data_IF_722714998061
#
_entry.id   IF_722714998061
#
_cell.length_a   1.000
_cell.length_b   1.000
_cell.length_c   1.000
_cell.angle_alpha   90.00
_cell.angle_beta   90.00
_cell.angle_gamma   90.00
#
_symmetry.space_group_name_H-M   'P 1'
#
loop_
_entity.id
_entity.type
_entity.pdbx_description
1 polymer ?
#
# COMPACT_ATOMS: atom_id res chain seq x y z
N UNK A 1 1.87 -38.62 -2.26
CA UNK A 1 0.78 -37.43 -3.27
C UNK A 1 -0.13 -36.78 -2.55
N UNK A 2 -0.71 -35.81 -2.73
CA UNK A 2 -2.32 -35.11 -2.13
C UNK A 2 -1.74 -34.04 -1.32
N UNK A 3 -0.85 -33.54 -0.95
CA UNK A 3 -0.77 -32.32 -0.21
C UNK A 3 -1.61 -31.00 -1.03
N UNK A 4 -1.87 -31.02 -2.37
CA UNK A 4 -2.34 -30.24 -3.85
C UNK A 4 -3.78 -30.37 -3.88
N UNK A 5 -4.62 -31.12 -3.45
CA UNK A 5 -5.85 -31.09 -3.66
C UNK A 5 -6.37 -30.38 -2.02
N UNK A 6 -6.09 -30.84 -0.81
CA UNK A 6 -6.72 -29.99 0.27
C UNK A 6 -6.27 -28.29 -0.04
N UNK A 7 -5.64 -27.96 -0.59
CA UNK A 7 -4.80 -26.61 -0.88
C UNK A 7 -5.76 -26.13 -2.08
N UNK A 8 -6.29 -26.45 -2.73
CA UNK A 8 -7.00 -25.63 -4.09
C UNK A 8 -8.65 -25.86 -3.36
N UNK A 9 -9.13 -26.84 -2.33
CA UNK A 9 -10.01 -27.08 -2.45
C UNK A 9 -10.71 -25.40 -1.22
N UNK A 10 -9.44 -25.65 -0.39
CA UNK A 10 -9.37 -24.29 0.76
C UNK A 10 -9.68 -22.85 -0.04
N UNK A 11 -8.97 -22.83 -0.87
CA UNK A 11 -8.92 -21.31 -1.69
C UNK A 11 -10.31 -21.11 -2.20
N UNK A 12 -11.00 -22.28 -2.98
CA UNK A 12 -11.99 -21.98 -3.60
C UNK A 12 -13.28 -21.81 -2.72
N UNK A 13 -13.15 -22.71 -1.46
CA UNK A 13 -14.48 -22.38 -0.12
C UNK A 13 -14.28 -20.94 0.05
N UNK A 14 -12.94 -20.59 0.69
CA UNK A 14 -12.62 -19.37 1.08
C UNK A 14 -13.33 -18.06 0.06
N UNK A 15 -13.49 -18.76 -1.35
CA UNK A 15 -13.45 -17.69 -2.26
C UNK A 15 -15.21 -17.84 -2.66
N UNK A 16 -15.76 -18.88 -2.43
CA UNK A 16 -17.39 -19.08 -2.28
C UNK A 16 -18.13 -18.39 -1.19
N UNK A 17 -17.67 -18.18 0.19
CA UNK A 17 -18.00 -17.50 1.25
C UNK A 17 -17.79 -16.13 0.54
N UNK A 18 -16.36 -15.87 0.33
CA UNK A 18 -16.27 -14.15 0.18
C UNK A 18 -17.17 -13.87 -0.85
N UNK A 19 -17.89 -14.32 -1.79
CA UNK A 19 -18.94 -14.36 -2.94
C UNK A 19 -20.24 -14.11 -2.37
N UNK A 20 -20.52 -14.79 -1.45
CA UNK A 20 -21.76 -15.41 -0.69
C UNK A 20 -22.35 -13.99 0.29
N UNK A 21 -21.28 -13.53 0.88
CA UNK A 21 -21.32 -12.44 2.23
C UNK A 21 -20.77 -10.97 1.28
N UNK A 22 -20.28 -11.01 0.30
CA UNK A 22 -20.45 -9.66 -1.02
C UNK A 22 -21.77 -9.23 -1.39
N UNK A 23 -22.59 -10.37 -2.12
CA UNK A 23 -23.54 -10.39 -2.80
C UNK A 23 -24.54 -10.07 -1.75
N UNK A 24 -24.88 -10.91 -0.89
CA UNK A 24 -25.69 -11.02 0.12
C UNK A 24 -25.34 -9.30 1.07
N UNK A 25 -24.41 -8.55 1.29
CA UNK A 25 -23.88 -7.31 1.68
C UNK A 25 -24.66 -6.04 0.83
N UNK A 26 -24.26 -6.79 -0.78
CA UNK A 26 -24.54 -5.45 -1.78
C UNK A 26 -26.07 -5.39 -2.22
N UNK A 27 -26.89 -6.63 -1.89
CA UNK A 27 -28.56 -6.54 -2.19
C UNK A 27 -29.09 -6.03 -0.52
N UNK A 28 -28.40 -5.86 0.44
CA UNK A 28 -29.03 -5.47 1.54
C UNK A 28 -27.82 -4.38 2.47
N UNK A 29 -27.60 -3.25 2.14
CA UNK A 29 -26.82 -2.06 2.33
C UNK A 29 -27.37 -1.98 4.20
N UNK A 30 -28.18 -2.19 4.58
CA UNK A 30 -28.18 -2.00 6.21
C UNK A 30 -28.27 -3.53 7.18
N UNK A 31 -28.00 -4.37 6.24
CA UNK A 31 -27.91 -5.57 6.84
C UNK A 31 -26.90 -5.97 7.98
N UNK A 32 -26.82 -6.23 9.04
CA UNK A 32 -26.07 -6.19 9.85
C UNK A 32 -25.51 -7.91 10.01
N UNK A 33 -24.29 -8.41 10.02
CA UNK A 33 -24.06 -9.82 9.96
C UNK A 33 -23.75 -10.18 11.57
N UNK A 34 -24.61 -11.15 12.21
CA UNK A 34 -24.09 -11.92 13.50
C UNK A 34 -23.30 -13.27 13.61
N UNK A 35 -23.37 -13.91 12.38
CA UNK A 35 -22.94 -15.55 12.58
C UNK A 35 -21.82 -15.28 11.78
N UNK A 36 -20.00 -14.34 11.87
CA UNK A 36 -19.14 -14.41 11.50
C UNK A 36 -18.29 -15.48 12.34
N UNK A 37 -18.03 -15.25 13.44
CA UNK A 37 -17.15 -16.06 13.97
C UNK A 37 -16.98 -17.61 13.73
N UNK A 38 -18.18 -18.66 13.38
CA UNK A 38 -18.20 -19.87 13.10
C UNK A 38 -17.39 -19.71 11.99
N UNK A 39 -17.49 -18.71 11.16
CA UNK A 39 -16.94 -18.75 9.41
C UNK A 39 -15.17 -18.09 9.93
N UNK A 40 -14.70 -17.94 11.22
CA UNK A 40 -13.24 -17.06 11.27
C UNK A 40 -12.55 -18.20 11.86
N UNK A 41 -13.01 -19.61 12.55
CA UNK A 41 -12.29 -20.73 12.90
C UNK A 41 -12.39 -21.49 12.38
N UNK A 42 -12.99 -21.88 10.57
CA UNK A 42 -13.23 -22.77 9.80
C UNK A 42 -11.94 -23.63 9.56
N UNK A 43 -11.36 -24.93 9.46
CA UNK A 43 -10.18 -25.02 9.02
C UNK A 43 -9.86 -24.58 7.74
N UNK A 44 -10.89 -24.23 6.45
CA UNK A 44 -10.50 -24.35 5.29
C UNK A 44 -9.70 -22.31 5.32
N UNK A 45 -10.80 -21.57 6.41
CA UNK A 45 -10.46 -20.19 5.85
C UNK A 45 -8.62 -19.92 6.55
N UNK A 46 -8.54 -20.79 7.91
CA UNK A 46 -7.49 -20.66 8.85
C UNK A 46 -6.51 -21.23 8.06
N UNK A 47 -6.87 -22.21 7.27
CA UNK A 47 -5.17 -23.13 6.47
C UNK A 47 -4.73 -22.05 5.10
N UNK A 48 -6.00 -21.45 4.62
CA UNK A 48 -5.87 -20.17 3.59
C UNK A 48 -5.05 -19.04 3.79
N UNK A 49 -5.59 -18.75 5.04
CA UNK A 49 -5.15 -17.18 6.08
C UNK A 49 -3.83 -17.62 6.44
N UNK A 50 -2.98 -19.08 7.05
CA UNK A 50 -2.18 -19.29 7.06
C UNK A 50 -1.22 -19.58 5.98
N UNK A 51 -1.42 -19.94 4.68
CA UNK A 51 -0.52 -19.72 2.90
C UNK A 51 -0.51 -18.09 3.08
N UNK A 52 -1.19 -17.21 3.45
CA UNK A 52 -1.14 -16.34 2.75
C UNK A 52 0.00 -15.27 3.80
N UNK A 53 0.03 -15.45 5.18
CA UNK A 53 0.65 -15.21 5.77
C UNK A 53 1.97 -15.97 5.39
N UNK A 54 2.39 -17.24 5.35
CA UNK A 54 3.81 -17.97 4.96
C UNK A 54 4.10 -17.22 3.69
N UNK A 55 3.05 -17.19 2.44
CA UNK A 55 3.41 -16.28 1.18
C UNK A 55 3.97 -14.98 1.09
N UNK A 56 4.06 -14.09 2.70
CA UNK A 56 4.11 -12.53 2.49
C UNK A 56 5.72 -12.66 3.51
N UNK A 57 6.67 -13.99 3.71
CA UNK A 57 7.73 -13.95 4.25
C UNK A 57 7.91 -13.16 5.53
N UNK A 58 7.06 -12.31 6.50
CA UNK A 58 7.16 -11.65 7.05
C UNK A 58 8.14 -12.25 8.60
N UNK A 59 8.76 -11.29 9.23
CA UNK A 59 9.61 -12.11 10.60
C UNK A 59 8.56 -12.29 11.51
N UNK A 60 9.39 -12.70 12.67
CA UNK A 60 8.31 -13.27 14.03
C UNK A 60 8.32 -11.76 14.94
N UNK A 61 7.11 -11.86 15.48
CA UNK A 61 6.64 -11.14 17.02
C UNK A 61 7.73 -11.06 17.93
N UNK A 62 6.61 -10.58 19.23
CA UNK A 62 7.99 -10.97 20.19
C UNK A 62 7.55 -12.42 20.85
N UNK A 63 6.73 -13.34 20.53
CA UNK A 63 7.15 -14.54 20.88
C UNK A 63 8.50 -15.55 20.15
N UNK A 64 9.36 -14.94 19.31
CA UNK A 64 10.12 -15.24 18.52
C UNK A 64 9.84 -16.61 17.61
N UNK A 65 8.97 -16.70 17.62
CA UNK A 65 8.67 -17.41 16.02
C UNK A 65 8.86 -17.18 14.83
N UNK A 66 9.46 -18.28 14.14
CA UNK A 66 9.05 -18.08 12.54
C UNK A 66 8.80 -18.73 11.92
N UNK A 67 8.54 -18.40 10.84
CA UNK A 67 7.44 -19.54 9.50
C UNK A 67 8.62 -20.86 9.15
N UNK A 68 9.55 -20.96 9.41
CA UNK A 68 10.48 -22.12 9.64
C UNK A 68 10.40 -22.74 10.93
N UNK A 69 10.70 -22.14 12.03
CA UNK A 69 10.09 -23.17 12.90
C UNK A 69 9.16 -23.99 13.27
N UNK A 70 7.43 -23.02 12.26
CA UNK A 70 6.65 -23.38 12.09
C UNK A 70 6.30 -24.91 10.99
N UNK A 71 7.19 -24.57 9.95
CA UNK A 71 7.44 -25.21 9.19
C UNK A 71 7.70 -26.43 8.96
N UNK A 72 9.53 -26.47 9.94
CA UNK A 72 10.15 -27.55 10.28
C UNK A 72 9.72 -28.58 11.10
N UNK A 73 9.81 -27.61 12.28
CA UNK A 73 9.86 -27.95 13.83
C UNK A 73 8.19 -28.62 14.67
N UNK A 74 7.27 -27.71 14.08
CA UNK A 74 6.14 -27.83 14.76
C UNK A 74 5.33 -28.53 13.62
N UNK A 75 5.31 -28.57 12.25
CA UNK A 75 3.93 -28.83 11.79
C UNK A 75 3.02 -27.71 11.31
N UNK A 76 2.72 -27.63 10.10
CA UNK A 76 1.61 -26.91 9.28
C UNK A 76 0.22 -26.76 10.03
N UNK A 77 0.22 -28.44 9.84
CA UNK A 77 -1.53 -28.62 10.17
C UNK A 77 -1.23 -28.45 12.25
N UNK A 78 -0.39 -29.14 12.46
CA UNK A 78 -0.48 -29.28 14.24
C UNK A 78 -0.76 -27.96 14.33
N UNK A 79 0.01 -26.61 13.78
CA UNK A 79 0.04 -25.44 14.25
C UNK A 79 -1.21 -24.40 13.89
N UNK A 80 -1.89 -24.81 12.70
CA UNK A 80 -3.24 -24.61 12.11
C UNK A 80 -4.30 -25.10 12.94
N UNK A 81 -4.36 -26.38 14.04
CA UNK A 81 -5.64 -27.25 14.26
C UNK A 81 -5.38 -26.28 15.89
N UNK A 82 -3.97 -26.03 16.25
CA UNK A 82 -3.82 -25.28 17.80
C UNK A 82 -4.66 -23.86 17.46
N UNK A 83 -4.49 -23.20 16.57
CA UNK A 83 -5.37 -22.09 16.05
C UNK A 83 -6.44 -22.42 16.49
N UNK A 84 -7.32 -23.15 15.70
CA UNK A 84 -8.99 -23.31 15.13
C UNK A 84 -9.36 -23.81 16.73
N UNK A 85 -8.35 -24.44 17.58
CA UNK A 85 -9.12 -25.35 19.13
C UNK A 85 -9.12 -23.62 20.03
N UNK A 86 -8.19 -23.13 19.45
CA UNK A 86 -7.75 -22.12 20.86
C UNK A 86 -9.29 -21.41 20.70
N UNK A 87 -9.48 -20.32 19.41
CA UNK A 87 -10.58 -19.56 18.78
C UNK A 87 -11.91 -20.27 19.29
N UNK A 88 -11.87 -21.73 18.79
CA UNK A 88 -13.21 -22.18 18.71
C UNK A 88 -13.71 -22.43 20.63
N UNK A 89 -12.83 -22.31 21.59
CA UNK A 89 -12.60 -22.66 23.00
C UNK A 89 -12.97 -20.63 23.34
N UNK A 90 -12.76 -19.73 22.58
CA UNK A 90 -12.75 -18.88 23.15
C UNK A 90 -11.50 -18.12 23.90
N UNK A 91 -10.37 -18.77 23.97
CA UNK A 91 -9.10 -18.35 24.44
C UNK A 91 -8.25 -17.84 23.97
N UNK A 92 -8.33 -17.24 23.18
CA UNK A 92 -7.75 -16.29 22.18
C UNK A 92 -7.17 -15.52 22.71
N UNK A 93 -5.90 -14.65 22.83
CA UNK A 93 -5.70 -13.28 23.32
C UNK A 93 -4.18 -12.97 21.98
N UNK A 94 -4.65 -12.36 21.79
CA UNK A 94 -3.06 -11.52 20.88
C UNK A 94 -2.34 -10.95 21.71
N UNK A 95 -1.11 -11.50 21.30
CA UNK A 95 -0.26 -10.66 21.74
C UNK A 95 0.76 -9.37 21.50
N UNK A 96 1.29 -8.70 22.42
CA UNK A 96 1.71 -7.34 22.13
C UNK A 96 2.68 -7.28 21.09
N UNK A 97 2.35 -6.05 19.45
CA UNK A 97 3.23 -6.10 18.31
C UNK A 97 4.52 -5.98 18.78
N UNK A 98 5.60 -6.63 18.06
CA UNK A 98 6.72 -6.04 18.31
C UNK A 98 7.21 -4.92 17.58
N UNK A 99 7.87 -3.75 18.30
CA UNK A 99 7.87 -2.08 17.22
C UNK A 99 9.20 -2.36 16.68
N UNK A 100 9.39 -1.94 15.59
CA UNK A 100 10.85 -1.96 14.39
C UNK A 100 10.15 -0.65 14.11
N UNK A 101 11.47 0.46 14.17
CA UNK A 101 11.68 1.49 13.65
C UNK A 101 12.53 0.91 12.23
N UNK A 102 11.37 1.92 11.11
CA UNK A 102 11.91 1.82 10.14
C UNK A 102 12.08 3.14 9.21
N UNK A 103 13.30 3.47 8.47
CA UNK A 103 13.76 4.72 8.51
C UNK A 103 12.92 5.53 6.53
N UNK A 104 12.42 6.56 7.25
CA UNK A 104 11.61 6.92 6.24
C UNK A 104 12.44 7.57 5.23
N UNK A 105 12.30 7.99 3.85
CA UNK A 105 13.16 8.84 2.70
C UNK A 105 13.40 10.21 2.97
N UNK A 106 13.01 10.61 4.30
CA UNK A 106 12.82 12.34 4.77
C UNK A 106 13.55 12.28 6.16
N UNK A 107 13.86 11.08 6.01
CA UNK A 107 15.17 11.15 7.65
C UNK A 107 14.53 10.96 8.90
N UNK A 108 13.17 10.81 8.62
CA UNK A 108 12.32 10.23 10.45
C UNK A 108 12.31 9.25 10.30
N UNK A 109 11.82 8.17 11.58
CA UNK A 109 11.15 6.71 11.48
C UNK A 109 10.01 6.16 11.16
N UNK A 110 9.30 5.42 10.41
CA UNK A 110 8.41 5.31 11.14
C UNK A 110 8.05 3.77 11.77
N UNK A 111 7.33 3.96 13.15
CA UNK A 111 7.04 2.51 13.48
C UNK A 111 6.43 1.31 12.80
N UNK A 112 6.81 0.58 12.90
CA UNK A 112 6.12 -0.62 12.63
C UNK A 112 5.89 -1.81 13.99
N UNK A 113 4.12 -2.23 13.96
CA UNK A 113 4.03 -3.23 14.88
C UNK A 113 3.92 -4.83 14.05
N UNK A 114 4.99 -5.54 14.64
CA UNK A 114 4.84 -6.78 14.04
C UNK A 114 4.40 -7.59 14.99
N UNK A 115 3.05 -8.13 14.50
CA UNK A 115 2.61 -9.17 15.41
C UNK A 115 2.92 -10.25 15.08
N UNK A 116 2.52 -11.25 16.22
CA UNK A 116 3.40 -12.85 16.30
C UNK A 116 2.35 -13.41 14.95
N UNK A 117 3.20 -14.33 14.57
CA UNK A 117 2.24 -15.35 13.10
C UNK A 117 1.23 -15.62 13.41
N UNK A 118 1.00 -16.20 14.39
CA UNK A 118 -0.33 -16.74 15.28
C UNK A 118 -1.38 -15.84 15.12
N UNK A 119 -1.29 -14.73 15.76
CA UNK A 119 -2.24 -13.55 15.60
C UNK A 119 -2.29 -12.98 13.83
N UNK A 120 -1.47 -12.89 12.95
CA UNK A 120 -1.31 -12.63 11.98
C UNK A 120 -2.43 -13.60 11.30
N UNK A 121 -2.09 -14.83 11.66
CA UNK A 121 -3.30 -15.86 10.87
C UNK A 121 -4.69 -15.94 10.90
N UNK A 122 -5.17 -15.30 12.74
CA UNK A 122 -6.30 -14.95 12.68
C UNK A 122 -6.71 -13.71 12.18
N UNK A 123 -6.03 -12.51 12.37
CA UNK A 123 -6.14 -11.57 11.95
C UNK A 123 -7.00 -11.65 10.34
N UNK A 124 -5.70 -12.44 9.64
CA UNK A 124 -6.25 -12.53 8.24
C UNK A 124 -7.44 -13.55 7.98
N UNK A 125 -7.53 -14.36 8.90
CA UNK A 125 -8.79 -15.23 8.56
C UNK A 125 -9.87 -14.19 8.58
N UNK A 126 -10.16 -13.19 10.07
CA UNK A 126 -10.88 -12.28 10.67
C UNK A 126 -11.04 -11.85 8.87
N UNK A 127 -10.09 -10.95 8.85
CA UNK A 127 -10.20 -10.31 7.07
C UNK A 127 -10.65 -10.91 6.10
N UNK A 128 -10.49 -11.85 5.62
CA UNK A 128 -11.58 -12.81 4.88
C UNK A 128 -12.60 -12.80 4.62
N UNK A 129 -12.90 -13.51 6.05
CA UNK A 129 -14.55 -13.33 6.50
C UNK A 129 -14.88 -12.06 6.16
N UNK A 130 -14.50 -10.40 6.92
CA UNK A 130 -15.32 -9.97 7.13
C UNK A 130 -14.90 -8.07 5.42
N UNK A 131 -13.98 -8.57 5.10
CA UNK A 131 -13.41 -7.61 3.78
C UNK A 131 -14.53 -7.64 2.37
N UNK A 132 -15.60 -9.08 2.34
CA UNK A 132 -16.17 -8.62 1.42
C UNK A 132 -17.44 -7.73 2.01
N UNK A 133 -17.90 -7.95 2.66
CA UNK A 133 -19.14 -7.36 3.46
C UNK A 133 -18.99 -5.70 3.47
N UNK A 134 -17.94 -5.07 3.84
CA UNK A 134 -17.33 -3.94 3.87
C UNK A 134 -16.98 -3.32 2.24
N UNK A 135 -16.05 -4.57 1.15
CA UNK A 135 -15.70 -4.01 0.04
C UNK A 135 -16.94 -3.49 -0.67
N UNK A 136 -18.13 -4.51 -0.30
CA UNK A 136 -19.81 -4.08 -1.15
C UNK A 136 -19.70 -2.60 -1.05
N UNK A 137 -19.09 -1.89 0.42
CA UNK A 137 -19.84 -0.34 0.71
C UNK A 137 -18.93 0.67 0.57
N UNK A 138 -17.59 -0.09 0.35
CA UNK A 138 -16.55 1.11 -0.54
C UNK A 138 -16.66 1.56 -1.73
N UNK A 139 -16.71 3.14 -1.72
CA UNK A 139 -16.57 4.48 -2.83
C UNK A 139 -15.98 4.10 -4.08
N UNK A 140 -16.07 3.80 -5.16
CA UNK A 140 -15.29 4.22 -6.34
C UNK A 140 -13.95 4.89 -6.33
N UNK A 141 -14.29 6.15 -5.86
CA UNK A 141 -12.96 6.85 -5.37
C UNK A 141 -11.95 6.11 -4.82
N UNK A 142 -12.28 5.59 -3.59
CA UNK A 142 -11.42 4.74 -3.22
C UNK A 142 -10.34 3.45 -3.79
N UNK A 143 -9.05 3.59 -3.32
CA UNK A 143 -8.25 2.43 -4.38
C UNK A 143 -7.37 1.84 -3.36
N UNK A 144 -6.91 2.09 -2.05
CA UNK A 144 -5.93 1.64 -1.69
C UNK A 144 -6.07 0.20 -0.97
N UNK A 145 -5.08 -0.07 -1.07
CA UNK A 145 -5.35 -1.48 -0.10
C UNK A 145 -6.93 -2.77 -0.14
N UNK A 146 -7.84 -1.94 -1.56
CA UNK A 146 -8.73 -2.75 -1.82
C UNK A 146 -8.37 -3.97 -3.13
N UNK A 147 -9.08 -5.46 -3.07
CA UNK A 147 -9.24 -6.41 -4.28
C UNK A 147 -9.33 -5.37 -5.62
N UNK A 148 -8.51 -5.54 -5.97
CA UNK A 148 -8.46 -5.36 -7.82
C UNK A 148 -8.69 -4.24 -8.24
N UNK A 149 -8.15 -3.42 -7.07
CA UNK A 149 -7.60 -1.60 -7.16
C UNK A 149 -6.68 -1.71 -6.80
N UNK A 150 -5.77 -0.27 -7.76
CA UNK A 150 -4.34 -0.14 -7.94
C UNK A 150 -4.28 1.05 -7.81
N UNK A 151 -3.22 1.77 -7.72
CA UNK A 151 -2.25 2.93 -7.81
C UNK A 151 -2.56 3.57 -9.59
N UNK A 152 -2.31 2.53 -10.44
CA UNK A 152 -2.94 3.33 -11.91
C UNK A 152 -4.23 3.13 -11.93
N UNK A 153 -4.98 2.43 -11.29
CA UNK A 153 -6.54 2.98 -11.38
C UNK A 153 -6.80 4.48 -10.88
N UNK A 154 -6.53 5.14 -9.63
CA UNK A 154 -6.58 6.07 -8.82
C UNK A 154 -5.63 7.41 -9.92
N UNK A 155 -4.77 7.38 -10.93
CA UNK A 155 -4.00 7.87 -11.60
C UNK A 155 -4.91 8.20 -12.87
N UNK A 156 -5.52 6.44 -13.74
CA UNK A 156 -6.46 6.78 -14.58
C UNK A 156 -7.75 7.86 -14.17
N UNK A 157 -8.10 7.67 -12.75
CA UNK A 157 -9.12 8.59 -12.35
C UNK A 157 -8.79 10.05 -12.61
N UNK A 158 -7.81 10.36 -11.70
CA UNK A 158 -7.39 11.71 -12.08
C UNK A 158 -7.54 12.61 -13.60
N UNK A 159 -6.50 11.14 -14.38
CA UNK A 159 -6.47 11.80 -15.51
C UNK A 159 -7.82 12.68 -16.48
N UNK A 160 -8.72 11.39 -16.44
CA UNK A 160 -10.07 11.72 -16.54
C UNK A 160 -10.64 13.01 -16.35
N UNK A 161 -10.85 12.98 -14.79
CA UNK A 161 -11.32 14.34 -14.77
C UNK A 161 -10.79 15.64 -14.58
N UNK A 162 -9.18 15.81 -14.61
CA UNK A 162 -8.82 17.01 -15.80
C UNK A 162 -9.10 17.11 -17.35
N UNK A 163 -9.65 15.86 -17.78
CA UNK A 163 -9.68 15.87 -19.13
C UNK A 163 -11.33 16.79 -18.89
N UNK A 164 -12.09 16.40 -18.50
CA UNK A 164 -13.31 17.12 -17.78
C UNK A 164 -13.46 18.95 -17.69
N UNK A 165 -12.30 19.36 -17.63
CA UNK A 165 -12.13 20.27 -17.09
C UNK A 165 -12.05 20.80 -15.73
N UNK A 166 -11.29 20.38 -15.10
CA UNK A 166 -11.34 20.30 -13.39
C UNK A 166 -9.41 20.49 -13.43
N UNK A 167 -9.57 21.79 -12.77
CA UNK A 167 -8.11 22.04 -13.11
C UNK A 167 -7.39 22.89 -11.24
N UNK A 168 -8.27 22.93 -10.52
CA UNK A 168 -7.60 22.69 -8.83
C UNK A 168 -7.71 21.33 -8.30
N UNK A 169 -6.93 21.34 -7.53
CA UNK A 169 -6.54 20.58 -7.23
C UNK A 169 -6.17 20.40 -5.38
N UNK A 170 -7.06 20.00 -4.51
CA UNK A 170 -6.60 19.85 -3.17
C UNK A 170 -6.13 18.83 -2.94
N UNK A 171 -4.60 19.07 -2.82
CA UNK A 171 -3.72 17.75 -2.34
C UNK A 171 -3.98 17.64 -0.85
N UNK A 172 -4.10 16.14 0.22
CA UNK A 172 -4.23 15.97 1.53
C UNK A 172 -3.31 15.50 2.13
N UNK A 173 -2.73 15.79 3.08
CA UNK A 173 -1.98 14.87 3.97
C UNK A 173 -2.70 14.75 5.40
N UNK A 174 -2.54 13.44 5.81
CA UNK A 174 -3.51 13.28 7.17
C UNK A 174 -2.07 13.26 7.86
N UNK A 175 -2.36 13.83 9.37
CA UNK A 175 -0.94 13.88 9.91
C UNK A 175 -1.00 12.51 11.08
N UNK A 176 0.00 11.12 11.07
CA UNK A 176 0.35 10.37 11.67
C UNK A 176 -1.30 9.52 11.37
N UNK A 177 -1.74 9.66 9.86
CA UNK A 177 -3.41 8.98 10.33
C UNK A 177 -3.16 7.53 11.07
N UNK A 178 -2.09 6.15 10.89
CA UNK A 178 -2.56 5.05 11.68
C UNK A 178 -2.33 5.12 12.95
N UNK A 179 -1.52 6.08 13.44
CA UNK A 179 -1.42 6.51 14.71
C UNK A 179 -2.75 7.09 15.71
N UNK A 180 -3.07 7.58 14.77
CA UNK A 180 -4.06 8.64 15.44
C UNK A 180 -5.95 7.79 15.41
N UNK A 181 -6.14 6.97 14.55
CA UNK A 181 -7.37 6.20 14.09
C UNK A 181 -8.15 6.14 15.90
N UNK A 182 -8.77 7.19 16.38
CA UNK A 182 -9.43 6.79 17.64
C UNK A 182 -10.73 5.36 17.21
N UNK A 183 -10.09 4.82 18.27
CA UNK A 183 -10.59 2.88 18.12
C UNK A 183 -12.08 3.45 18.45
N UNK A 184 -12.88 3.62 19.38
CA UNK A 184 -14.49 4.02 19.61
C UNK A 184 -15.38 4.28 18.18
N UNK A 185 -14.57 4.92 17.75
CA UNK A 185 -15.28 5.58 16.13
C UNK A 185 -15.49 4.74 15.18
N UNK A 186 -14.10 3.84 14.83
CA UNK A 186 -13.43 2.86 14.03
C UNK A 186 -14.67 1.79 14.94
N UNK A 187 -14.86 1.50 15.99
CA UNK A 187 -15.95 0.28 16.41
C UNK A 187 -16.89 0.62 15.97
N UNK A 188 -17.38 1.66 16.19
CA UNK A 188 -18.87 1.92 15.11
C UNK A 188 -19.28 1.76 14.13
N UNK A 189 -18.08 2.16 13.59
CA UNK A 189 -18.24 2.43 11.83
C UNK A 189 -18.26 0.63 11.70
N UNK A 190 -17.35 -0.01 12.62
CA UNK A 190 -17.67 -1.75 12.41
C UNK A 190 -18.85 -2.06 12.80
N UNK A 191 -19.01 -1.91 13.63
CA UNK A 191 -20.67 -1.92 14.18
C UNK A 191 -21.67 -1.96 13.39
N UNK A 192 -21.76 -1.15 12.54
CA UNK A 192 -22.85 -0.69 11.43
C UNK A 192 -23.25 -2.09 10.50
N UNK A 193 -22.16 -3.11 10.53
CA UNK A 193 -22.11 -3.69 9.70
C UNK A 193 -22.37 -5.29 10.14
N UNK A 194 -21.69 -4.91 10.97
CA UNK A 194 -21.37 -6.60 12.12
C UNK A 194 -21.82 -6.62 13.53
N UNK A 195 -22.68 -7.72 13.78
CA UNK A 195 -23.18 -7.31 15.44
C UNK A 195 -22.75 -8.96 15.74
N UNK A 196 -22.05 -9.41 15.01
CA UNK A 196 -21.10 -10.40 15.71
C UNK A 196 -20.18 -10.26 17.15
N UNK A 197 -20.71 -10.16 18.10
CA UNK A 197 -20.09 -10.03 19.49
C UNK A 197 -18.40 -10.55 19.69
N UNK A 198 -18.13 -11.92 19.13
CA UNK A 198 -17.00 -12.30 19.18
C UNK A 198 -16.40 -11.85 17.96
N UNK A 199 -16.48 -11.64 17.12
CA UNK A 199 -15.67 -10.90 15.96
C UNK A 199 -15.03 -9.56 16.09
N UNK A 200 -16.08 -8.75 17.01
CA UNK A 200 -16.02 -7.24 17.48
C UNK A 200 -15.01 -7.67 18.59
N UNK A 201 -15.14 -8.44 19.45
CA UNK A 201 -14.19 -8.59 20.91
C UNK A 201 -12.69 -8.66 20.09
N UNK A 202 -12.47 -10.05 18.95
CA UNK A 202 -11.14 -9.79 18.13
C UNK A 202 -10.98 -8.64 17.68
N UNK A 203 -11.15 -7.76 17.50
CA UNK A 203 -11.08 -6.21 16.84
C UNK A 203 -10.57 -5.73 17.74
N UNK A 204 -11.58 -5.43 19.05
CA UNK A 204 -11.04 -4.59 19.90
C UNK A 204 -9.64 -5.36 20.39
N UNK A 205 -9.25 -6.24 20.77
CA UNK A 205 -8.04 -6.93 21.37
C UNK A 205 -7.05 -6.67 20.59
N UNK A 206 -7.15 -6.92 19.31
CA UNK A 206 -5.73 -6.22 18.34
C UNK A 206 -5.48 -4.78 18.99
N UNK A 207 -7.12 -3.77 18.71
CA UNK A 207 -6.64 -2.31 18.49
C UNK A 207 -5.76 -2.29 20.27
N UNK A 208 -6.24 -2.84 21.05
CA UNK A 208 -5.64 -2.51 22.57
C UNK A 208 -4.43 -3.48 22.86
N UNK A 209 -3.93 -4.07 22.09
CA UNK A 209 -3.11 -5.53 22.35
C UNK A 209 -1.59 -4.91 22.59
N UNK A 210 -1.52 -3.56 22.50
CA UNK A 210 -0.23 -3.33 22.82
C UNK A 210 0.87 -3.19 21.93
N UNK A 211 2.22 -2.87 22.31
CA UNK A 211 3.57 -3.13 21.95
C UNK A 211 4.73 -2.98 22.85
N UNK A 212 5.97 -4.41 22.15
CA UNK A 212 6.91 -3.94 22.70
C UNK A 212 7.89 -3.12 22.32
N UNK A 213 8.69 -2.59 22.48
CA UNK A 213 9.67 -1.18 22.12
C UNK A 213 10.99 -1.70 23.60
N UNK A 214 12.16 -1.84 23.19
CA UNK A 214 13.14 -2.25 23.81
C UNK A 214 12.77 -3.08 25.34
N UNK A 215 12.37 -3.93 24.97
CA UNK A 215 11.45 -5.15 26.10
C UNK A 215 10.74 -4.49 26.61
N UNK A 216 10.49 -3.60 26.74
CA UNK A 216 9.19 -2.63 27.25
C UNK A 216 7.77 -2.60 26.95
N UNK A 217 6.98 -3.04 27.77
CA UNK A 217 5.39 -2.91 26.99
C UNK A 217 5.20 -1.47 26.74
N UNK A 218 4.52 -1.07 26.21
CA UNK A 218 3.45 -0.26 25.72
C UNK A 218 1.88 -0.21 25.79
N UNK A 219 1.44 0.55 26.31
CA UNK A 219 -0.33 0.54 25.83
C UNK A 219 -0.70 1.24 24.35
N UNK A 220 -1.86 1.15 23.68
CA UNK A 220 -2.17 1.27 22.69
C UNK A 220 -3.66 2.30 22.65
N UNK A 221 -3.45 3.49 23.13
CA UNK A 221 -4.82 4.15 23.41
C UNK A 221 -5.47 4.72 22.11
N UNK A 222 -4.48 4.43 20.97
CA UNK A 222 -5.04 5.14 19.43
C UNK A 222 -4.27 4.80 18.90
N UNK A 223 -4.85 4.97 17.18
CA UNK A 223 -4.62 4.24 16.26
C UNK A 223 -4.70 2.82 15.87
N UNK A 224 -4.14 1.94 14.55
CA UNK A 224 -4.35 0.45 14.25
C UNK A 224 -3.02 -0.17 14.27
N UNK A 225 -2.37 -1.11 14.47
CA UNK A 225 -1.07 -1.20 14.47
C UNK A 225 -0.55 -1.60 13.15
N UNK A 226 0.46 -0.41 12.78
CA UNK A 226 1.18 -0.26 11.32
C UNK A 226 1.91 -1.54 11.30
N UNK A 227 1.62 -2.55 10.37
CA UNK A 227 2.09 -3.80 10.24
C UNK A 227 1.14 -5.32 10.76
N UNK A 228 -0.04 -4.90 11.08
CA UNK A 228 -1.28 -5.87 11.42
C UNK A 228 -1.44 -5.98 9.83
N UNK A 229 -2.27 -7.78 9.81
CA UNK A 229 -2.47 -7.89 8.07
C UNK A 229 -4.22 -7.10 8.24
N UNK A 230 -4.78 -6.95 9.13
CA UNK A 230 -6.38 -6.44 9.10
C UNK A 230 -6.03 -4.83 9.51
N UNK A 231 -5.26 -4.22 9.76
CA UNK A 231 -4.87 -2.91 9.83
C UNK A 231 -5.36 -2.22 8.65
N UNK A 232 -5.02 -2.13 7.37
CA UNK A 232 -5.15 -1.59 5.70
C UNK A 232 -7.14 -1.55 5.42
N UNK A 233 -7.81 -2.15 6.53
CA UNK A 233 -9.12 -2.73 6.26
C UNK A 233 -9.64 -1.79 6.78
N UNK A 234 -9.59 -1.81 8.14
CA UNK A 234 -10.14 -1.09 9.10
C UNK A 234 -9.56 0.18 8.55
N UNK A 235 -8.49 0.96 8.72
CA UNK A 235 -7.66 2.35 7.69
C UNK A 235 -8.72 2.52 6.86
N UNK A 236 -9.01 1.72 5.81
CA UNK A 236 -9.72 2.21 4.88
C UNK A 236 -11.45 2.37 5.29
N UNK A 237 -11.81 1.36 6.07
CA UNK A 237 -13.09 1.09 6.86
C UNK A 237 -13.35 2.61 7.24
N UNK A 238 -12.47 3.22 8.72
CA UNK A 238 -12.45 4.53 9.41
C UNK A 238 -12.58 5.73 7.91
N UNK A 239 -11.92 5.87 6.92
CA UNK A 239 -12.10 6.74 6.05
C UNK A 239 -13.09 6.87 4.87
N UNK A 240 -13.85 5.46 4.94
CA UNK A 240 -15.04 5.49 4.24
C UNK A 240 -16.40 6.31 4.61
N UNK A 241 -16.00 6.43 5.64
CA UNK A 241 -17.37 7.59 6.19
C UNK A 241 -17.57 9.06 5.90
N UNK A 242 -15.93 9.49 5.52
CA UNK A 242 -15.59 10.44 3.96
C UNK A 242 -15.98 10.09 3.08
N UNK A 243 -15.91 9.30 2.54
CA UNK A 243 -15.83 8.71 0.91
C UNK A 243 -17.50 8.69 0.58
N UNK A 244 -18.73 8.30 1.71
CA UNK A 244 -19.60 7.88 1.68
C UNK A 244 -20.65 9.21 1.71
N UNK A 245 -19.62 10.26 2.98
CA UNK A 245 -20.56 11.48 2.87
C UNK A 245 -19.95 12.47 1.77
N UNK A 246 -18.77 12.18 0.96
CA UNK A 246 -18.54 12.95 -0.32
C UNK A 246 -19.66 12.69 -1.46
N UNK A 247 -18.98 11.48 -1.51
CA UNK A 247 -20.35 10.53 -2.69
C UNK A 247 -22.18 11.26 -2.57
N UNK A 248 -22.92 11.35 -1.57
CA UNK A 248 -23.84 11.48 -0.99
C UNK A 248 -24.01 12.88 -1.09
N UNK A 249 -23.02 14.26 -0.54
CA UNK A 249 -23.79 15.23 -0.20
C UNK A 249 -22.93 16.43 -1.11
N UNK A 250 -21.67 16.06 -1.33
CA UNK A 250 -20.54 16.95 -2.62
C UNK A 250 -19.86 16.85 -3.41
N UNK A 251 -20.54 15.64 -4.02
CA UNK A 251 -20.32 15.39 -5.38
C UNK A 251 -19.98 16.00 -6.60
N UNK A 252 -20.75 17.37 -6.42
CA UNK A 252 -21.11 18.84 -7.23
C UNK A 252 -19.96 19.39 -6.66
N UNK A 253 -19.24 19.39 -5.67
CA UNK A 253 -17.93 20.22 -5.39
C UNK A 253 -16.80 19.62 -6.04
N UNK A 254 -16.65 18.72 -6.00
CA UNK A 254 -15.20 17.89 -6.79
C UNK A 254 -15.22 16.72 -6.84
N UNK A 255 -14.28 15.74 -7.48
CA UNK A 255 -13.83 14.54 -7.82
C UNK A 255 -13.17 13.99 -6.76
N UNK A 256 -13.20 13.35 -5.67
CA UNK A 256 -12.56 12.93 -4.68
C UNK A 256 -11.57 11.59 -5.44
N UNK A 257 -10.60 11.23 -5.12
CA UNK A 257 -9.47 9.70 -5.29
C UNK A 257 -8.92 10.06 -4.19
N UNK A 258 -8.89 8.66 -3.85
CA UNK A 258 -7.91 8.76 -2.45
C UNK A 258 -7.26 7.41 -2.58
N UNK A 259 -6.32 6.95 -1.98
CA UNK A 259 -5.53 5.50 -1.89
C UNK A 259 -4.86 5.38 -0.37
N UNK A 260 -5.74 4.73 0.23
CA UNK A 260 -5.28 4.82 1.94
C UNK A 260 -5.85 6.02 2.36
N UNK A 261 -4.51 7.24 2.55
CA UNK A 261 -4.68 7.91 3.59
C UNK A 261 -4.34 9.03 2.55
N UNK A 262 -3.45 9.15 1.60
CA UNK A 262 -3.02 9.63 0.46
C UNK A 262 -4.65 9.78 -0.27
N UNK A 263 -5.09 11.52 -0.34
CA UNK A 263 -6.34 11.73 -0.78
C UNK A 263 -6.08 13.47 -1.81
N UNK A 264 -6.86 13.27 -2.62
CA UNK A 264 -6.97 14.30 -3.78
C UNK A 264 -8.03 14.65 -4.08
N UNK A 265 -8.40 16.36 -4.21
CA UNK A 265 -9.71 16.41 -4.54
C UNK A 265 -9.80 17.13 -5.63
N UNK A 266 -10.50 16.84 -6.78
CA UNK A 266 -10.25 17.71 -8.40
C UNK A 266 -11.72 18.66 -8.22
N UNK A 267 -11.57 20.06 -8.16
CA UNK A 267 -12.85 20.81 -8.67
C UNK A 267 -12.40 21.41 -9.77
N UNK A 268 -13.40 22.30 -10.58
CA UNK A 268 -13.27 22.81 -11.65
C UNK A 268 -13.25 24.51 -11.22
N UNK A 269 -13.63 25.34 -10.26
CA UNK A 269 -13.39 26.13 -9.93
C UNK A 269 -12.40 26.41 -7.85
N UNK A 270 -12.02 27.63 -7.53
CA UNK A 270 -11.38 27.90 -6.47
C UNK A 270 -12.06 27.85 -5.39
N UNK A 271 -13.14 28.24 -6.00
CA UNK A 271 -14.50 28.57 -4.91
C UNK A 271 -14.70 27.49 -4.40
N UNK A 272 -15.36 26.16 -5.48
CA UNK A 272 -15.41 24.66 -5.26
C UNK A 272 -14.19 23.81 -4.00
N UNK A 273 -12.70 24.40 -4.55
CA UNK A 273 -11.64 23.82 -3.76
C UNK A 273 -11.49 24.25 -2.31
N UNK A 274 -11.97 25.58 -2.21
CA UNK A 274 -11.98 26.41 -0.85
C UNK A 274 -13.07 25.66 -0.02
N UNK A 275 -14.76 25.36 -0.32
CA UNK A 275 -15.58 24.47 -0.08
C UNK A 275 -15.22 23.05 0.44
N UNK A 276 -14.48 22.51 -0.60
CA UNK A 276 -13.57 21.02 -0.12
C UNK A 276 -12.92 21.00 0.86
N UNK A 277 -12.21 22.08 1.36
CA UNK A 277 -11.40 22.23 2.48
C UNK A 277 -12.20 22.25 3.70
N UNK A 278 -12.72 22.89 3.88
CA UNK A 278 -14.08 23.27 4.99
C UNK A 278 -14.93 21.72 5.32
N UNK A 279 -15.40 21.28 4.09
CA UNK A 279 -15.52 19.86 4.28
C UNK A 279 -14.95 19.00 5.37
N UNK A 280 -13.60 19.15 4.68
CA UNK A 280 -12.32 18.27 4.91
C UNK A 280 -12.58 18.27 6.47
N UNK A 281 -12.06 19.77 6.77
CA UNK A 281 -12.27 20.07 8.21
C UNK A 281 -13.12 19.79 8.93
N UNK A 282 -14.68 19.58 8.66
CA UNK A 282 -15.57 19.32 9.30
C UNK A 282 -15.79 17.70 9.85
N UNK A 283 -15.20 16.79 8.32
CA UNK A 283 -15.33 15.76 8.50
C UNK A 283 -14.47 15.02 9.24
N UNK A 284 -13.21 15.38 9.08
CA UNK A 284 -11.92 14.95 9.85
C UNK A 284 -12.15 15.75 11.43
N UNK A 285 -12.51 16.56 11.80
CA UNK A 285 -12.86 16.71 13.09
C UNK A 285 -14.00 15.76 13.67
N UNK A 286 -15.29 15.41 13.26
CA UNK A 286 -15.72 14.27 13.58
C UNK A 286 -15.09 13.00 13.41
N UNK A 287 -14.47 12.81 12.73
CA UNK A 287 -13.03 11.55 13.07
C UNK A 287 -12.18 11.90 13.93
N UNK A 288 -11.84 12.54 14.59
CA UNK A 288 -11.22 13.01 15.53
C UNK A 288 -9.29 13.09 14.68
N UNK A 289 -9.55 13.28 13.50
CA UNK A 289 -8.22 13.27 12.63
C UNK A 289 -7.83 14.53 12.22
N UNK A 290 -6.40 14.88 12.77
CA UNK A 290 -5.59 16.43 11.88
C UNK A 290 -4.85 15.92 10.29
N UNK A 291 -5.36 17.25 10.19
CA UNK A 291 -4.73 17.69 8.71
C UNK A 291 -3.00 18.17 8.52
N UNK A 292 -2.48 17.92 7.85
CA UNK A 292 -1.00 18.24 8.02
C UNK A 292 -1.14 19.38 6.94
N UNK A 293 -1.17 20.79 7.49
CA UNK A 293 -1.19 22.19 6.91
C UNK A 293 0.21 22.55 6.16
N UNK A 294 1.38 21.90 6.41
CA UNK A 294 2.54 22.37 5.62
C UNK A 294 2.74 21.11 4.68
N UNK A 295 1.85 20.15 4.43
CA UNK A 295 1.94 19.15 3.28
C UNK A 295 0.75 19.66 2.32
N UNK A 296 -0.22 19.71 3.25
CA UNK A 296 -1.35 19.88 2.13
C UNK A 296 -1.17 21.22 1.74
N UNK A 297 -1.92 20.76 0.23
CA UNK A 297 -1.86 22.19 -0.81
C UNK A 297 -3.01 22.08 -1.89
N UNK A 298 -3.53 23.73 -1.84
CA UNK A 298 -4.22 24.16 -3.30
C UNK A 298 -3.52 24.50 -4.14
N UNK A 299 -3.50 23.83 -5.61
CA UNK A 299 -2.76 23.87 -6.93
C UNK A 299 -3.44 24.32 -7.88
N UNK A 300 -3.21 25.13 -8.98
CA UNK A 300 -4.00 25.71 -10.11
C UNK A 300 -2.69 24.70 -11.07
N UNK A 301 -4.30 24.03 -12.12
CA UNK A 301 -3.13 23.12 -13.24
C UNK A 301 -3.49 23.52 -14.10
N UNK A 302 -4.24 25.32 -13.90
CA UNK A 302 -4.20 26.17 -15.53
C UNK A 302 -2.64 26.84 -15.73
N UNK A 303 -2.01 27.02 -15.30
CA UNK A 303 -1.05 28.18 -15.34
C UNK A 303 -0.02 27.31 -15.45
N UNK A 304 0.09 26.43 -16.11
CA UNK A 304 1.30 25.27 -16.62
C UNK A 304 2.46 24.89 -15.63
N UNK A 305 2.81 26.07 -15.25
CA UNK A 305 3.85 26.00 -14.15
C UNK A 305 3.79 25.04 -12.91
N UNK A 306 2.68 24.57 -12.28
CA UNK A 306 3.01 23.85 -11.24
C UNK A 306 2.05 22.44 -11.48
N UNK A 307 2.24 21.76 -10.68
CA UNK A 307 2.14 20.67 -11.14
C UNK A 307 1.72 19.87 -8.97
N UNK A 308 1.44 18.44 -9.04
CA UNK A 308 1.31 18.09 -7.69
C UNK A 308 1.88 16.45 -7.75
N UNK A 309 2.42 16.27 -6.63
CA UNK A 309 3.41 14.74 -6.51
C UNK A 309 2.22 13.86 -5.90
N UNK A 310 1.29 12.87 -6.62
CA UNK A 310 0.26 11.75 -5.92
C UNK A 310 1.02 10.45 -6.43
N UNK A 311 0.90 9.54 -5.83
CA UNK A 311 1.35 8.01 -5.37
C UNK A 311 2.77 8.00 -6.03
N UNK A 312 3.92 9.03 -6.37
CA UNK A 312 5.19 8.63 -6.06
C UNK A 312 5.39 9.18 -7.65
N UNK A 313 4.00 10.31 -8.51
CA UNK A 313 3.71 10.67 -9.68
C UNK A 313 3.81 11.82 -9.53
N UNK A 314 5.07 12.30 -10.02
CA UNK A 314 4.74 14.49 -10.36
C UNK A 314 3.23 14.11 -11.46
N UNK A 315 2.06 14.80 -11.26
CA UNK A 315 1.10 15.43 -12.63
C UNK A 315 1.61 17.07 -12.73
N UNK A 316 1.55 17.35 -14.05
CA UNK A 316 1.16 18.25 -14.92
C UNK A 316 0.85 18.67 -15.88
N UNK A 317 -0.01 19.32 -16.22
CA UNK A 317 -0.27 20.20 -17.61
C UNK A 317 0.89 20.20 -18.22
N UNK A 318 1.16 20.11 -19.36
CA UNK A 318 2.19 20.27 -20.57
C UNK A 318 1.91 20.87 -21.94
N UNK A 319 1.82 21.97 -22.28
CA UNK A 319 1.29 21.62 -23.98
C UNK A 319 2.04 21.48 -25.00
N UNK A 320 0.60 20.79 -25.72
CA UNK A 320 1.00 19.27 -26.36
C UNK A 320 0.74 20.37 -28.51
N UNK A 321 2.03 20.58 -28.87
CA UNK A 321 1.47 21.36 -30.05
C UNK A 321 0.92 19.53 -31.00
N UNK A 322 -0.46 20.07 -31.62
CA UNK A 322 -0.98 19.15 -32.42
C UNK A 322 -0.65 19.57 -34.35
N UNK A 323 -1.17 19.14 -35.03
CA UNK A 323 -1.05 19.20 -36.21
C UNK A 323 -1.99 20.75 -36.88
N UNK A 324 -1.32 21.09 -37.31
CA UNK A 324 -1.94 22.34 -37.78
C UNK A 324 -2.54 23.92 -36.55
N UNK A 325 -1.02 24.32 -35.76
CA UNK A 325 -0.75 25.02 -34.88
C UNK A 325 -1.52 25.08 -33.98
N UNK A 326 -2.78 23.90 -33.57
CA UNK A 326 -3.27 24.20 -32.36
C UNK A 326 -2.33 23.17 -31.28
N UNK A 327 -2.47 23.71 -30.16
CA UNK A 327 -1.66 23.98 -28.78
C UNK A 327 -2.30 23.25 -27.84
N UNK A 328 -2.79 22.06 -27.05
CA UNK A 328 -3.62 21.58 -26.20
C UNK A 328 -2.71 21.01 -24.83
N UNK A 329 -3.42 21.67 -23.62
CA UNK A 329 -2.72 21.14 -22.65
C UNK A 329 -2.72 19.78 -21.86
N UNK A 330 -2.08 19.27 -21.47
CA UNK A 330 -2.54 17.72 -21.68
C UNK A 330 -1.77 17.23 -20.36
N UNK A 331 -2.27 16.52 -19.65
CA UNK A 331 -2.05 16.12 -18.07
C UNK A 331 -1.18 14.84 -18.50
N UNK A 332 0.29 15.02 -18.16
CA UNK A 332 1.73 14.27 -17.89
C UNK A 332 1.63 13.64 -16.36
N UNK A 333 2.01 12.39 -16.09
CA UNK A 333 2.40 11.87 -15.10
C UNK A 333 3.79 11.28 -15.02
N UNK A 334 4.64 11.58 -14.88
CA UNK A 334 6.37 11.05 -14.56
C UNK A 334 6.59 11.09 -13.04
N UNK A 335 7.79 10.39 -12.87
CA UNK A 335 8.15 9.94 -11.38
C UNK A 335 8.77 11.43 -10.71
N UNK A 336 7.97 11.61 -9.80
CA UNK A 336 8.58 12.63 -9.09
C UNK A 336 9.87 13.04 -8.45
N UNK A 337 10.70 13.56 -8.04
CA UNK A 337 11.70 14.07 -7.58
C UNK A 337 12.20 12.83 -6.42
N UNK A 338 11.54 13.12 -5.57
CA UNK A 338 11.27 12.11 -4.46
C UNK A 338 11.61 10.78 -5.05
N UNK A 339 10.62 10.26 -6.36
CA UNK A 339 11.07 8.38 -6.76
C UNK A 339 12.06 8.48 -7.33
N UNK A 340 12.76 9.70 -8.61
CA UNK A 340 13.86 9.78 -8.75
C UNK A 340 14.96 9.71 -7.77
N UNK A 341 15.05 10.06 -6.74
CA UNK A 341 16.61 9.85 -5.72
C UNK A 341 16.34 8.61 -5.53
N UNK A 342 14.83 8.08 -4.45
CA UNK A 342 15.13 7.02 -3.98
C UNK A 342 15.57 5.60 -5.30
N UNK A 343 14.93 5.92 -7.06
CA UNK A 343 15.57 5.08 -7.64
C UNK A 343 17.09 5.20 -7.73
N UNK A 344 17.76 6.43 -7.86
CA UNK A 344 19.10 6.26 -7.89
C UNK A 344 19.61 5.82 -6.32
N UNK A 345 19.42 6.06 -5.55
CA UNK A 345 19.89 5.39 -4.09
C UNK A 345 19.93 3.59 -4.26
N UNK A 346 18.52 3.31 -4.61
CA UNK A 346 18.70 1.59 -4.61
C UNK A 346 19.68 1.47 -5.71
N UNK A 347 20.08 1.89 -6.49
CA UNK A 347 20.85 1.33 -7.78
C UNK A 347 22.02 1.63 -7.06
N UNK A 348 22.56 2.97 -6.11
CA UNK A 348 23.70 3.10 -5.39
C UNK A 348 24.07 1.57 -4.62
N UNK A 349 22.96 1.44 -3.64
CA UNK A 349 22.76 0.49 -2.93
C UNK A 349 23.48 -0.85 -3.26
N UNK A 350 22.87 -1.34 -4.33
CA UNK A 350 23.33 -2.12 -5.27
C UNK A 350 24.85 -2.40 -5.75
N UNK A 351 25.40 -1.23 -6.43
CA UNK A 351 26.57 -1.12 -7.29
C UNK A 351 27.77 -0.23 -6.30
N UNK A 352 27.18 0.04 -4.58
CA UNK A 352 28.46 0.94 -4.43
C UNK A 352 29.29 -0.16 -3.48
N UNK A 353 28.73 -1.20 -2.73
CA UNK A 353 29.41 -2.42 -1.82
C UNK A 353 30.65 -2.88 -2.07
N UNK A 354 31.58 -2.49 -1.45
CA UNK A 354 33.14 -3.50 -2.17
C UNK A 354 33.02 -4.54 -2.04
N UNK A 355 31.98 -5.39 -1.07
CA UNK A 355 31.93 -7.07 -1.17
C UNK A 355 31.46 -7.30 -2.45
N UNK A 356 30.48 -6.52 -3.30
CA UNK A 356 30.11 -6.39 -4.54
C UNK A 356 30.87 -6.81 -5.92
N UNK A 357 32.00 -6.33 -5.50
CA UNK A 357 33.13 -6.57 -6.52
C UNK A 357 33.50 -7.68 -6.78
N UNK A 358 33.28 -8.84 -6.00
CA UNK A 358 33.93 -10.15 -6.26
C UNK A 358 32.59 -10.35 -7.71
N UNK A 359 31.44 -9.59 -7.37
CA UNK A 359 30.63 -10.03 -8.56
C UNK A 359 30.36 -10.41 -9.74
N UNK A 360 30.04 -11.32 -11.18
CA UNK A 360 30.27 -11.32 -12.48
C UNK A 360 29.34 -9.92 -12.61
N UNK A 361 28.88 -9.92 -13.74
CA UNK A 361 28.25 -9.21 -14.66
C UNK A 361 26.93 -9.55 -14.49
N UNK A 362 26.98 -10.59 -14.90
CA UNK A 362 26.02 -11.32 -14.62
C UNK A 362 24.77 -11.01 -13.65
N UNK A 363 25.89 -11.80 -12.36
CA UNK A 363 24.98 -11.44 -11.09
C UNK A 363 24.24 -10.42 -10.84
N UNK A 364 25.16 -9.17 -10.97
CA UNK A 364 25.10 -7.70 -10.80
C UNK A 364 24.15 -7.16 -11.83
N UNK A 365 23.40 -7.45 -13.13
CA UNK A 365 22.30 -7.51 -13.97
C UNK A 365 21.07 -8.49 -13.33
N UNK A 366 21.44 -9.24 -12.94
CA UNK A 366 20.23 -10.32 -12.02
C UNK A 366 19.59 -9.79 -10.88
N UNK A 367 20.06 -8.85 -10.15
CA UNK A 367 19.63 -8.14 -8.86
C UNK A 367 18.98 -7.25 -9.62
N UNK A 368 19.47 -6.14 -10.57
CA UNK A 368 19.22 -4.66 -10.87
C UNK A 368 17.59 -5.03 -11.86
N UNK A 369 17.86 -6.11 -12.75
CA UNK A 369 16.84 -6.27 -13.51
C UNK A 369 15.48 -6.28 -12.77
N UNK A 370 14.61 -7.28 -12.05
CA UNK A 370 13.78 -7.05 -11.57
C UNK A 370 13.46 -5.75 -10.62
N UNK A 371 14.04 -4.78 -10.42
CA UNK A 371 14.15 -3.23 -9.87
C UNK A 371 13.52 -2.58 -10.96
N UNK A 372 14.54 -2.47 -12.21
CA UNK A 372 14.40 -2.11 -13.45
C UNK A 372 12.97 -2.39 -13.80
N UNK A 373 13.08 -3.45 -14.27
CA UNK A 373 11.06 -3.68 -14.60
C UNK A 373 10.17 -3.21 -13.56
N UNK A 374 10.25 -3.10 -12.40
CA UNK A 374 9.06 -3.00 -11.50
C UNK A 374 9.67 -1.49 -11.73
N UNK A 375 9.82 -0.45 -11.68
CA UNK A 375 10.07 0.88 -12.28
C UNK A 375 9.29 1.15 -13.90
N UNK A 376 9.95 0.32 -14.69
CA UNK A 376 9.14 0.39 -15.82
C UNK A 376 8.12 0.30 -15.70
N UNK A 377 7.24 -0.91 -15.05
CA UNK A 377 5.95 -1.25 -14.85
C UNK A 377 4.86 -0.09 -14.95
N UNK A 378 5.53 0.34 -13.53
CA UNK A 378 4.59 1.59 -12.72
C UNK A 378 5.09 2.87 -13.15
N UNK A 379 6.12 3.60 -13.73
CA UNK A 379 6.29 5.04 -14.05
C UNK A 379 6.16 4.98 -15.72
N UNK A 380 6.58 3.88 -16.61
CA UNK A 380 6.07 4.02 -17.73
C UNK A 380 4.45 4.13 -18.50
N UNK A 381 4.15 4.58 -17.79
CA UNK A 381 2.32 4.82 -17.72
C UNK A 381 2.28 5.97 -19.10
N UNK A 382 3.28 6.85 -19.54
CA UNK A 382 2.92 7.68 -20.27
C UNK A 382 4.70 8.23 -20.83
N UNK A 383 4.13 8.23 -22.68
CA UNK A 383 5.44 8.27 -22.83
C UNK A 383 6.47 9.40 -22.82
N UNK A 384 5.63 10.70 -22.24
CA UNK A 384 6.70 11.89 -21.47
C UNK A 384 7.39 11.70 -20.32
N UNK A 385 7.11 10.25 -19.66
CA UNK A 385 7.97 9.58 -18.31
C UNK A 385 9.55 9.21 -19.05
N UNK A 386 9.21 8.99 -20.34
CA UNK A 386 10.75 8.10 -20.62
C UNK A 386 12.03 9.15 -20.86
N UNK A 387 11.51 10.48 -20.77
CA UNK A 387 12.38 11.63 -20.52
C UNK A 387 13.22 11.33 -19.44
N UNK A 388 12.43 10.97 -18.25
CA UNK A 388 13.10 10.86 -16.68
C UNK A 388 13.70 9.63 -16.63
N UNK A 389 12.95 8.43 -17.26
CA UNK A 389 13.67 7.38 -17.10
C UNK A 389 14.95 7.25 -17.75
N UNK A 390 15.48 7.75 -19.04
CA UNK A 390 16.29 7.75 -19.65
C UNK A 390 17.47 8.07 -18.71
N UNK A 391 17.14 9.09 -17.63
CA UNK A 391 17.88 9.60 -16.82
C UNK A 391 18.85 9.06 -16.00
N UNK A 392 17.40 7.91 -15.73
CA UNK A 392 17.67 7.04 -14.68
C UNK A 392 18.59 5.94 -15.12
N UNK A 393 18.63 5.24 -16.69
CA UNK A 393 19.06 4.39 -17.51
C UNK A 393 20.25 4.83 -17.55
N UNK A 394 21.00 6.25 -18.08
CA UNK A 394 22.40 6.66 -17.95
C UNK A 394 22.74 6.72 -16.56
N UNK A 395 22.20 6.66 -15.09
CA UNK A 395 22.97 6.75 -14.05
C UNK A 395 23.46 5.34 -13.60
N UNK A 396 22.22 4.21 -13.98
CA UNK A 396 22.57 2.93 -13.59
C UNK A 396 23.68 2.36 -15.13
N UNK A 397 23.62 2.98 -16.35
CA UNK A 397 25.05 2.96 -16.93
C UNK A 397 25.81 3.56 -16.54
N UNK A 398 26.33 4.97 -15.92
CA UNK A 398 27.38 5.00 -14.97
C UNK A 398 27.92 4.33 -13.90
N UNK A 399 26.98 3.91 -13.23
CA UNK A 399 27.19 3.12 -12.03
C UNK A 399 27.73 1.99 -12.18
N UNK A 400 27.13 1.38 -13.34
CA UNK A 400 28.13 -0.14 -14.03
C UNK A 400 29.45 0.20 -14.61
N UNK A 401 29.72 0.96 -15.09
CA UNK A 401 30.76 1.45 -15.54
C UNK A 401 32.02 1.87 -14.43
N UNK A 402 31.26 3.02 -13.55
CA UNK A 402 32.20 2.81 -12.43
C UNK A 402 32.55 1.53 -11.68
N UNK A 403 31.56 0.37 -11.08
CA UNK A 403 31.85 -1.12 -10.67
C UNK A 403 32.55 -1.51 -11.74
N UNK A 404 32.71 -1.72 -12.94
CA UNK A 404 33.40 -2.25 -13.96
C UNK A 404 34.49 -1.58 -13.98
N UNK A 405 34.99 -0.33 -13.96
CA UNK A 405 36.59 0.01 -13.93
C UNK A 405 36.82 -0.57 -11.99
N UNK A 406 36.58 -0.06 -11.09
CA UNK A 406 36.69 -0.34 -9.89
C UNK A 406 36.97 -1.85 -9.86
N UNK A 407 36.31 -3.02 -10.37
CA UNK A 407 36.70 -4.28 -10.51
C UNK A 407 37.82 -4.72 -11.26
N UNK A 408 38.45 -4.00 -12.61
CA UNK A 408 39.36 -4.29 -12.97
C UNK A 408 40.69 -3.21 -12.60
N UNK A 409 41.06 -2.29 -11.54
CA UNK A 409 42.01 -1.50 -10.82
C UNK A 409 41.76 -0.40 -11.63
N UNK A 410 41.03 -0.04 -12.65
CA UNK A 410 41.34 1.08 -13.58
C UNK A 410 41.39 2.50 -13.03
N UNK A 411 42.60 3.24 -13.41
CA UNK A 411 42.70 4.69 -12.98
C UNK A 411 41.42 5.53 -13.33
N UNK A 412 40.67 5.71 -14.31
CA UNK A 412 40.23 6.48 -14.72
C UNK A 412 38.79 6.11 -14.50
N UNK A 413 37.79 6.58 -13.65
CA UNK A 413 36.45 5.92 -13.48
C UNK A 413 35.27 6.03 -14.08
N UNK A 414 36.12 6.45 -15.81
CA UNK A 414 34.50 6.31 -17.05
C UNK A 414 35.40 6.59 -17.98
N UNK A 415 36.87 5.69 -17.73
CA UNK A 415 37.38 5.22 -18.73
C UNK A 415 37.02 4.14 -20.00
N UNK A 416 36.19 3.34 -19.12
CA UNK A 416 35.63 1.83 -20.10
C UNK A 416 34.12 1.81 -20.34
N UNK A 417 33.75 2.77 -20.13
CA UNK A 417 32.05 3.55 -20.28
C UNK A 417 31.81 2.10 -21.58
N UNK A 418 32.42 2.06 -23.14
CA UNK A 418 31.72 1.39 -24.07
C UNK A 418 31.68 -0.31 -23.43
N UNK A 419 33.01 -0.65 -23.19
CA UNK A 419 32.75 -1.79 -22.72
C UNK A 419 32.11 -2.67 -21.57
N UNK A 420 31.76 -1.73 -20.65
CA UNK A 420 31.13 -1.99 -19.69
C UNK A 420 29.38 -2.16 -20.06
N UNK A 421 28.97 -1.12 -20.94
CA UNK A 421 28.18 -1.23 -20.96
C UNK A 421 27.92 -2.37 -21.97
N UNK A 422 28.37 -2.62 -23.15
CA UNK A 422 28.46 -3.57 -23.86
C UNK A 422 28.37 -4.84 -22.93
N UNK A 423 29.22 -5.34 -22.04
CA UNK A 423 29.06 -6.26 -20.66
C UNK A 423 27.61 -6.68 -20.12
N UNK A 424 27.18 -5.03 -20.04
CA UNK A 424 25.99 -5.80 -19.58
C UNK A 424 24.78 -5.81 -20.23
N UNK A 425 25.05 -5.40 -21.29
CA UNK A 425 23.85 -5.48 -22.68
C UNK A 425 24.19 -6.91 -22.63
N UNK A 426 25.36 -7.20 -23.19
CA UNK A 426 25.20 -9.03 -22.94
C UNK A 426 24.67 -9.55 -21.92
N UNK A 427 24.78 -9.50 -20.58
CA UNK A 427 24.40 -10.03 -19.34
C UNK A 427 22.71 -9.78 -19.30
N UNK A 428 22.31 -8.74 -20.41
CA UNK A 428 20.72 -8.73 -20.35
C UNK A 428 20.22 -7.97 -19.71
N UNK A 429 20.88 -6.51 -19.49
CA UNK A 429 20.65 -5.69 -18.41
C UNK A 429 19.43 -4.68 -19.44
N UNK A 430 18.43 -4.91 -18.95
CA UNK A 430 17.23 -3.77 -19.05
C UNK A 430 17.14 -2.59 -19.18
N UNK A 431 16.16 -1.96 -19.58
CA UNK A 431 15.92 -0.51 -19.90
C UNK A 431 14.56 0.21 -19.22
N UNK A 432 14.70 0.97 -18.58
CA UNK A 432 13.34 1.79 -18.45
C UNK A 432 12.43 2.79 -19.18
N UNK A 433 13.39 3.17 -20.29
CA UNK A 433 12.48 3.94 -21.08
C UNK A 433 12.87 2.79 -22.22
N UNK A 434 11.45 3.14 -22.98
CA UNK A 434 10.83 2.19 -24.14
C UNK A 434 12.11 2.76 -25.49
#
# INVERSE_FOLDING_TARGET
>A
MNAYKPANYAKEKARQLHNVLYLAAKENPRRRFHALYDKVHRGDILWEAWKRVKSNGGSGGVDGMTIDNIVKEIGEERFVNEIQKTIQNGEYQPLPARRKEIPKADGKMRPLGIPAIRDRVVQMATKMVIEPIFEADFKDCSYGFRPKRNQHGAIKHIRKAVKKGVYWVVDIDIRGYFDNIAHDKLMQLVEQRISDRRVLKLIRQWLKAGFVKDDQFHETELGSPQGGVISPLLSNLYLNYLDTIWEKKFADTGTLVRFADDLVILCKTKEQALKAIDVLKAVFGKLELTMNKEKSKLINLWDDKQGFDFLGMHHRKIPKKLKGNKTVSILRSYPSKKAMKSMRQKVKEVTEPRNRLYWTMNKMVEELNPKIQGWKNYYGLDVFADKFLNKIDWYIRKRITLFWNKKHKRRNKHGKSKLAAMAAQFAGLKKLAS
#
